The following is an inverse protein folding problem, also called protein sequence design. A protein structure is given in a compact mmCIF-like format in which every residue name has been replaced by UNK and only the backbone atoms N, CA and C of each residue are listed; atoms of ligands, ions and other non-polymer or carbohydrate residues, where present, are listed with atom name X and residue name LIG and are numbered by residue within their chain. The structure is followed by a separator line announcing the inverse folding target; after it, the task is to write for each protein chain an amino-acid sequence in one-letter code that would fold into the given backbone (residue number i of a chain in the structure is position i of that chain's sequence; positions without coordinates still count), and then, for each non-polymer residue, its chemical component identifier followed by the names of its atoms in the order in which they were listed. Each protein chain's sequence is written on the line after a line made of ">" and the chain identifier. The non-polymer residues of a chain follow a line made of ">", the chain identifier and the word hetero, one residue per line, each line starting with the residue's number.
data_IF_776612162143
#
_entry.id   IF_776612162143
#
_cell.length_a   1.000
_cell.length_b   1.000
_cell.length_c   1.000
_cell.angle_alpha   90.00
_cell.angle_beta   90.00
_cell.angle_gamma   90.00
#
_symmetry.space_group_name_H-M   'P 1'
#
loop_
_entity.id
_entity.type
_entity.pdbx_description
1 polymer ?
#
# COMPACT_ATOMS: atom_id res chain seq x y z
N UNK A 1 -9.78 18.01 -5.85
CA UNK A 1 -9.01 17.16 -5.01
C UNK A 1 -8.77 16.13 -5.72
N UNK A 2 -7.76 15.49 -5.07
CA UNK A 2 -6.87 13.88 -5.90
C UNK A 2 -6.95 12.98 -4.43
N UNK A 3 -7.44 11.77 -3.79
CA UNK A 3 -6.59 10.91 -3.32
C UNK A 3 -5.46 10.54 -3.72
N UNK A 4 -4.43 10.20 -2.90
CA UNK A 4 -2.91 8.87 -3.11
C UNK A 4 -3.71 8.01 -3.00
N UNK A 5 -3.38 6.83 -3.83
CA UNK A 5 -3.58 5.28 -4.06
C UNK A 5 -3.93 4.53 -2.49
N UNK A 6 -2.73 5.13 -1.93
CA UNK A 6 -3.34 4.46 -0.97
C UNK A 6 -4.56 5.04 0.09
N UNK A 7 -5.06 6.32 0.29
CA UNK A 7 -5.52 6.63 1.16
C UNK A 7 -7.77 6.10 0.43
N UNK A 8 -7.72 5.88 -0.96
CA UNK A 8 -8.53 5.37 -1.48
C UNK A 8 -8.74 4.19 -0.94
N UNK A 9 -7.67 3.04 -0.68
CA UNK A 9 -7.70 2.07 -0.74
C UNK A 9 -8.30 1.57 0.31
N UNK A 10 -7.70 2.24 1.63
CA UNK A 10 -8.72 2.38 2.70
C UNK A 10 -9.67 2.47 3.25
N UNK A 11 -10.46 4.33 2.45
CA UNK A 11 -11.41 4.15 2.06
C UNK A 11 -12.34 3.01 1.68
N UNK A 12 -12.30 2.29 0.87
CA UNK A 12 -12.49 1.49 0.25
C UNK A 12 -12.83 -0.33 1.25
N UNK A 13 -11.55 -0.34 1.92
CA UNK A 13 -11.70 -1.56 3.21
C UNK A 13 -12.12 -1.23 3.68
N UNK A 14 -12.93 0.32 4.51
CA UNK A 14 -13.77 0.38 5.72
C UNK A 14 -15.25 -0.01 5.15
N UNK A 15 -15.51 0.60 3.52
CA UNK A 15 -16.69 0.49 3.47
C UNK A 15 -16.82 -1.50 2.61
N UNK A 16 -15.89 -2.06 3.09
CA UNK A 16 -15.82 -3.85 2.92
C UNK A 16 -15.44 -4.05 1.13
N UNK A 17 -15.32 -2.96 0.80
CA UNK A 17 -15.20 -3.08 -0.84
C UNK A 17 -13.34 -4.06 -0.62
N UNK A 18 -13.12 -4.83 -1.31
CA UNK A 18 -11.89 -5.77 -1.32
C UNK A 18 -11.01 -4.89 -2.34
N UNK A 19 -9.50 -4.73 -1.61
CA UNK A 19 -8.31 -4.11 -2.13
C UNK A 19 -6.93 -4.57 -1.69
N UNK A 20 -6.42 -4.65 -2.97
CA UNK A 20 -4.99 -5.39 -2.80
C UNK A 20 -4.51 -4.75 -1.52
N UNK A 21 -4.20 -5.92 -0.28
CA UNK A 21 -2.87 -5.55 0.35
C UNK A 21 -1.63 -4.73 0.22
N UNK A 22 -1.28 -3.36 0.93
CA UNK A 22 -0.45 -2.54 0.63
C UNK A 22 0.42 -1.50 1.46
N UNK A 23 0.84 -1.48 1.95
CA UNK A 23 1.45 -0.60 2.80
C UNK A 23 2.50 0.46 2.28
N UNK A 24 2.41 1.40 2.85
CA UNK A 24 2.99 3.15 2.38
C UNK A 24 4.33 3.16 3.32
N UNK A 25 5.28 3.73 2.57
CA UNK A 25 7.06 3.59 3.19
C UNK A 25 7.10 4.85 2.75
N UNK A 26 7.63 5.89 3.36
CA UNK A 26 8.07 7.20 3.14
C UNK A 26 10.25 7.08 2.99
N UNK A 27 10.21 5.68 3.45
CA UNK A 27 12.17 5.59 3.35
C UNK A 27 11.85 4.45 2.68
N UNK A 28 13.12 3.68 1.86
CA UNK A 28 14.08 2.78 1.43
C UNK A 28 13.68 1.59 2.21
N UNK A 29 14.48 1.73 3.57
CA UNK A 29 14.12 0.77 4.68
C UNK A 29 12.04 0.39 5.13
N UNK A 30 11.68 1.32 4.66
CA UNK A 30 10.39 0.85 5.60
C UNK A 30 9.92 0.29 4.61
N UNK A 31 10.24 0.79 2.97
CA UNK A 31 9.85 -0.14 1.94
C UNK A 31 10.31 -1.63 2.08
N UNK A 32 11.33 -2.10 2.96
CA UNK A 32 11.88 -3.43 2.65
C UNK A 32 10.95 -4.18 3.66
N UNK A 33 10.85 -3.02 5.03
CA UNK A 33 9.78 -4.04 6.12
C UNK A 33 9.05 -4.20 5.54
N UNK A 34 8.30 -3.64 4.65
CA UNK A 34 6.72 -3.27 4.41
C UNK A 34 6.86 -4.31 3.46
N UNK A 35 7.64 -5.08 2.61
CA UNK A 35 7.21 -6.25 1.73
C UNK A 35 7.68 -7.26 2.57
N UNK A 36 8.14 -7.54 3.10
CA UNK A 36 8.75 -8.45 4.84
C UNK A 36 7.48 -8.65 5.31
N UNK A 37 6.90 -7.81 5.50
CA UNK A 37 5.71 -7.84 6.71
C UNK A 37 4.45 -8.55 5.53
N UNK A 38 4.05 -8.22 4.23
CA UNK A 38 3.24 -8.42 3.43
C UNK A 38 2.97 -10.05 2.90
N UNK A 39 4.96 -10.43 3.20
CA UNK A 39 5.31 -11.83 2.41
C UNK A 39 4.72 -12.42 1.51
N UNK A 40 5.25 -13.02 0.84
CA UNK A 40 5.01 -13.81 -0.64
C UNK A 40 6.41 -13.14 -1.51
N UNK A 41 6.29 -13.97 -2.53
CA UNK A 41 7.88 -14.03 -3.74
C UNK A 41 7.34 -12.96 -4.53
N UNK A 42 6.74 -11.41 -4.66
CA UNK A 42 6.29 -10.74 -5.48
C UNK A 42 6.03 -9.48 -5.16
N UNK A 43 6.33 -8.57 -5.04
CA UNK A 43 5.47 -7.06 -4.46
C UNK A 43 5.94 -6.19 -5.63
N UNK A 44 4.78 -5.00 -6.12
CA UNK A 44 4.76 -4.06 -6.75
C UNK A 44 5.29 -2.47 -6.26
N UNK A 45 6.27 -2.23 -5.82
CA UNK A 45 6.56 -0.68 -5.34
C UNK A 45 5.68 0.47 -6.56
N UNK A 46 5.14 1.43 -5.57
CA UNK A 46 4.08 2.27 -6.49
C UNK A 46 4.77 3.58 -6.06
N UNK A 47 4.91 4.80 -6.89
CA UNK A 47 5.59 5.77 -6.22
C UNK A 47 4.08 6.85 -6.53
N UNK A 48 3.66 7.16 -4.81
CA UNK A 48 2.89 8.32 -4.42
C UNK A 48 2.79 9.41 -5.28
N UNK A 49 2.26 9.59 -6.20
CA UNK A 49 1.97 11.27 -7.01
C UNK A 49 1.05 11.70 -6.81
#
# INVERSE_FOLDING_TARGET
>A
MNLHEYQSKGLFAEYGIPVPRGIAAETPDAAVKAAQTLGGELWVVKAQV
#
